data_IF_871780638843
#
_entry.id   IF_871780638843
#
_cell.length_a   1.000
_cell.length_b   1.000
_cell.length_c   1.000
_cell.angle_alpha   90.00
_cell.angle_beta   90.00
_cell.angle_gamma   90.00
#
_symmetry.space_group_name_H-M   'P 1'
#
loop_
_entity.id
_entity.type
_entity.pdbx_description
1 polymer ?
#
# COMPACT_ATOMS: atom_id res chain seq x y z
N UNK A 1 15.24 -5.70 1.16
CA UNK A 1 15.34 -6.86 2.25
C UNK A 1 15.08 -6.41 3.78
N UNK A 2 14.82 -4.99 3.83
CA UNK A 2 14.51 -4.10 4.91
C UNK A 2 12.95 -4.62 4.70
N UNK A 3 12.18 -4.36 4.58
CA UNK A 3 10.47 -4.89 5.09
C UNK A 3 10.58 -6.62 5.39
N UNK A 4 11.32 -7.52 5.18
CA UNK A 4 11.38 -8.50 5.61
C UNK A 4 11.89 -8.40 7.32
N UNK A 5 12.99 -8.07 7.35
CA UNK A 5 13.61 -7.59 8.73
C UNK A 5 12.43 -6.73 9.32
N UNK A 6 12.16 -5.87 9.05
CA UNK A 6 10.90 -4.81 9.95
C UNK A 6 9.46 -5.80 9.94
N UNK A 7 9.65 -7.25 9.68
CA UNK A 7 8.61 -7.97 9.88
C UNK A 7 8.34 -8.60 10.90
N UNK A 8 10.03 -8.74 11.45
CA UNK A 8 9.95 -9.66 12.74
C UNK A 8 10.58 -8.80 14.01
N UNK A 9 10.25 -8.83 15.46
CA UNK A 9 10.89 -8.13 16.22
C UNK A 9 12.33 -8.87 16.61
N UNK A 10 13.40 -8.55 16.41
CA UNK A 10 15.13 -8.86 16.18
C UNK A 10 15.03 -8.99 17.89
N UNK A 11 16.24 -10.32 18.29
CA UNK A 11 16.40 -10.41 19.06
C UNK A 11 17.10 -9.13 20.10
N UNK A 12 16.87 -8.91 21.75
CA UNK A 12 17.16 -7.87 22.37
C UNK A 12 16.35 -6.48 21.75
N UNK A 13 15.61 -6.07 21.20
CA UNK A 13 14.71 -5.31 20.52
C UNK A 13 13.19 -5.42 21.48
N UNK A 14 12.74 -4.29 21.75
CA UNK A 14 11.33 -4.71 22.18
C UNK A 14 10.12 -3.95 21.49
N UNK A 15 10.77 -3.26 19.89
CA UNK A 15 9.89 -3.12 18.80
C UNK A 15 10.16 -3.65 17.62
N UNK A 16 9.59 -3.64 16.70
CA UNK A 16 10.19 -3.93 14.95
C UNK A 16 10.58 -2.41 14.89
N UNK A 17 11.54 -2.83 13.77
CA UNK A 17 12.89 -2.07 13.25
C UNK A 17 11.29 -1.25 12.22
N UNK A 18 11.64 0.32 11.68
CA UNK A 18 11.08 0.06 10.67
C UNK A 18 11.86 0.46 9.31
N UNK A 19 11.25 -0.07 7.93
CA UNK A 19 12.52 -0.19 7.08
C UNK A 19 13.43 0.90 6.45
N UNK A 20 12.36 2.15 6.63
CA UNK A 20 13.58 3.30 6.24
C UNK A 20 15.17 3.34 7.39
N UNK A 21 14.97 3.17 8.49
CA UNK A 21 16.05 3.03 9.60
C UNK A 21 17.06 1.67 8.81
N UNK A 22 16.36 0.99 8.32
CA UNK A 22 17.11 -0.22 7.55
C UNK A 22 17.42 0.25 6.33
N UNK A 23 17.23 1.04 5.68
CA UNK A 23 18.13 1.32 4.38
C UNK A 23 18.83 2.33 4.81
N UNK A 24 19.01 3.80 5.98
CA UNK A 24 19.90 3.92 6.19
C UNK A 24 20.81 2.84 6.54
N UNK A 25 21.11 2.17 7.48
CA UNK A 25 21.72 1.47 8.08
C UNK A 25 22.33 0.44 6.62
N UNK A 26 21.81 0.00 6.59
CA UNK A 26 22.41 -0.77 4.53
C UNK A 26 23.38 -0.10 3.60
N UNK A 27 22.60 1.14 3.27
CA UNK A 27 23.98 2.41 3.18
C UNK A 27 25.27 2.48 3.83
N UNK A 28 25.01 3.30 5.33
CA UNK A 28 25.97 3.09 5.89
C UNK A 28 26.96 2.01 5.70
N UNK A 29 26.53 0.96 5.96
CA UNK A 29 27.08 -0.47 5.67
C UNK A 29 27.90 -0.43 4.61
N UNK A 30 27.59 -0.30 3.29
CA UNK A 30 27.81 -0.32 1.97
C UNK A 30 29.07 0.69 1.88
N UNK A 31 29.09 2.22 2.05
CA UNK A 31 29.51 2.99 2.22
C UNK A 31 31.05 3.00 2.88
N UNK A 32 31.00 1.87 4.55
CA UNK A 32 31.82 1.49 5.39
C UNK A 32 32.43 0.29 5.09
N UNK A 33 31.91 -0.03 3.41
CA UNK A 33 32.56 -1.56 2.70
C UNK A 33 32.17 -2.50 4.12
N UNK A 34 31.45 -2.58 4.68
CA UNK A 34 31.25 -4.04 5.91
C UNK A 34 30.67 -4.99 5.16
N UNK A 35 29.74 -4.59 4.02
CA UNK A 35 29.00 -5.47 3.20
C UNK A 35 29.16 -5.07 1.41
N UNK A 36 28.95 -6.09 0.42
CA UNK A 36 29.01 -6.18 -0.09
C UNK A 36 27.87 -6.15 -1.01
N UNK A 37 27.31 -5.24 -2.95
CA UNK A 37 26.47 -5.66 -2.95
C UNK A 37 26.62 -6.75 -4.63
N UNK A 38 26.04 -7.99 -4.35
CA UNK A 38 26.14 -8.90 -5.38
C UNK A 38 25.02 -8.84 -6.29
N UNK A 39 24.73 -8.63 -7.35
CA UNK A 39 24.09 -8.39 -8.73
C UNK A 39 24.64 -9.22 -9.29
N UNK A 40 23.65 -10.34 -9.48
CA UNK A 40 24.02 -11.98 -10.64
C UNK A 40 22.64 -11.91 -11.12
N UNK A 41 23.10 -12.37 -12.46
CA UNK A 41 21.50 -13.00 -12.94
C UNK A 41 21.33 -14.20 -12.80
N UNK A 42 19.72 -14.92 -12.84
CA UNK A 42 19.11 -16.18 -12.13
C UNK A 42 19.37 -16.82 -13.75
N UNK A 43 18.99 -18.15 -13.62
CA UNK A 43 18.98 -18.98 -14.88
C UNK A 43 17.55 -18.53 -16.02
N UNK A 44 16.57 -17.95 -14.89
CA UNK A 44 15.84 -17.48 -15.82
C UNK A 44 16.02 -16.40 -16.34
N UNK A 45 17.22 -15.31 -16.61
CA UNK A 45 17.78 -13.66 -17.05
C UNK A 45 17.07 -12.98 -15.72
N UNK A 46 16.22 -12.88 -14.94
CA UNK A 46 16.05 -11.94 -14.26
C UNK A 46 17.61 -11.66 -13.10
N UNK A 47 17.98 -10.33 -13.31
CA UNK A 47 19.13 -10.10 -11.93
C UNK A 47 18.27 -9.74 -10.80
N UNK A 48 19.00 -10.28 -9.86
CA UNK A 48 18.92 -9.84 -8.48
C UNK A 48 19.80 -9.83 -7.71
N UNK A 49 19.68 -8.34 -6.97
CA UNK A 49 20.69 -8.09 -5.90
C UNK A 49 20.54 -8.44 -4.28
N UNK A 50 21.71 -9.65 -4.06
CA UNK A 50 21.76 -9.39 -2.41
C UNK A 50 22.86 -8.69 -2.09
N UNK A 51 22.77 -8.78 -0.73
CA UNK A 51 23.63 -7.90 0.05
C UNK A 51 24.49 -9.25 1.26
N UNK A 52 25.76 -9.38 1.25
CA UNK A 52 26.61 -10.43 1.55
C UNK A 52 27.61 -9.42 2.59
N UNK A 53 28.29 -10.10 3.60
CA UNK A 53 29.14 -9.12 3.93
C UNK A 53 30.52 -8.97 2.79
N UNK A 54 31.53 -8.30 3.64
CA UNK A 54 32.92 -8.41 2.54
C UNK A 54 33.47 -9.12 3.09
N UNK A 55 34.10 -9.83 1.82
CA UNK A 55 35.04 -11.35 1.80
C UNK A 55 34.14 -12.50 2.26
N UNK A 56 32.49 -12.38 1.83
CA UNK A 56 31.93 -13.73 2.35
C UNK A 56 33.01 -14.67 1.41
N UNK A 57 32.52 -15.93 2.72
CA UNK A 57 32.75 -17.02 2.12
C UNK A 57 31.99 -18.13 0.90
N UNK A 58 32.67 -18.98 0.60
CA UNK A 58 32.02 -19.94 -0.51
C UNK A 58 30.81 -20.41 0.25
N UNK A 59 30.35 -20.89 1.41
CA UNK A 59 29.35 -20.83 2.02
C UNK A 59 28.13 -19.80 1.94
N UNK A 60 28.13 -18.41 2.34
CA UNK A 60 27.81 -17.15 2.28
C UNK A 60 27.45 -17.17 0.83
N UNK A 61 28.06 -17.29 -0.32
CA UNK A 61 27.98 -17.17 -1.39
C UNK A 61 26.65 -17.65 -2.01
N UNK A 62 27.01 -19.00 -1.70
CA UNK A 62 26.10 -20.11 -2.12
C UNK A 62 24.38 -19.89 -1.39
N UNK A 63 24.41 -19.82 -0.65
CA UNK A 63 23.37 -19.12 0.46
C UNK A 63 22.34 -17.95 -0.33
N UNK A 64 23.97 -16.94 -0.46
CA UNK A 64 22.78 -15.87 -1.52
C UNK A 64 22.28 -15.99 -3.48
N UNK A 65 23.05 -17.27 -3.43
CA UNK A 65 22.64 -17.58 -4.97
C UNK A 65 21.13 -18.36 -4.96
N UNK A 66 20.86 -19.44 -3.41
CA UNK A 66 19.66 -19.78 -3.04
C UNK A 66 18.61 -18.19 -3.00
N UNK A 67 19.09 -17.37 -2.50
CA UNK A 67 17.76 -16.15 -1.92
C UNK A 67 17.67 -15.64 -3.26
N UNK A 68 18.55 -15.21 -3.97
CA UNK A 68 18.21 -15.04 -5.28
C UNK A 68 17.57 -15.93 -6.21
N UNK A 69 17.50 -17.46 -6.13
CA UNK A 69 16.53 -18.23 -6.90
C UNK A 69 14.89 -18.17 -6.75
N UNK A 70 14.85 -18.08 -5.33
CA UNK A 70 13.93 -17.79 -4.41
C UNK A 70 13.02 -16.09 -5.04
N UNK A 71 13.78 -15.08 -4.73
CA UNK A 71 13.18 -14.55 -5.11
C UNK A 71 13.22 -13.69 -6.18
N UNK A 72 13.49 -14.18 -7.40
CA UNK A 72 13.21 -14.93 -8.87
C UNK A 72 12.02 -15.57 -9.25
N UNK A 73 12.04 -16.89 -8.52
CA UNK A 73 10.76 -17.28 -8.42
C UNK A 73 9.34 -16.24 -7.88
N UNK A 74 9.40 -15.46 -6.94
CA UNK A 74 8.75 -14.87 -6.42
C UNK A 74 7.98 -13.38 -6.95
N UNK A 75 9.12 -12.63 -8.41
CA UNK A 75 9.22 -12.00 -9.28
C UNK A 75 8.41 -12.70 -10.23
N UNK A 76 8.30 -13.84 -10.45
CA UNK A 76 7.38 -14.75 -11.62
C UNK A 76 6.20 -14.58 -11.53
N UNK A 77 5.75 -14.29 -10.17
CA UNK A 77 4.33 -14.08 -9.93
C UNK A 77 3.67 -12.88 -9.46
N UNK A 78 5.00 -12.13 -10.16
CA UNK A 78 3.93 -10.41 -10.17
C UNK A 78 4.48 -10.32 -11.86
N UNK A 79 5.09 -11.17 -12.60
CA UNK A 79 5.28 -10.99 -14.22
C UNK A 79 4.03 -10.69 -15.25
N UNK A 80 3.60 -9.66 -15.98
CA UNK A 80 2.74 -9.55 -16.63
C UNK A 80 1.80 -10.74 -17.49
N UNK A 81 2.90 -11.42 -17.66
CA UNK A 81 2.10 -12.88 -18.56
C UNK A 81 2.70 -14.04 -17.56
N UNK A 82 2.08 -14.65 -17.46
CA UNK A 82 1.95 -16.11 -16.47
C UNK A 82 1.37 -17.20 -17.11
N UNK A 83 1.65 -18.18 -16.79
CA UNK A 83 0.99 -19.60 -16.76
C UNK A 83 -0.44 -19.62 -16.28
N UNK A 84 -0.61 -18.62 -15.18
CA UNK A 84 -1.71 -18.89 -14.25
C UNK A 84 -2.94 -17.95 -15.04
N UNK A 85 -2.85 -17.08 -15.89
CA UNK A 85 -3.35 -16.39 -16.56
C UNK A 85 -3.24 -15.23 -15.97
N UNK A 86 -4.03 -14.46 -15.31
CA UNK A 86 -3.47 -13.06 -14.69
C UNK A 86 -3.10 -13.46 -13.29
N UNK A 87 -1.70 -12.15 -13.54
CA UNK A 87 -0.38 -12.15 -12.32
C UNK A 87 -0.74 -12.56 -11.42
N UNK A 88 -0.62 -13.51 -10.60
CA UNK A 88 -1.27 -13.89 -8.64
C UNK A 88 -0.71 -13.43 -7.85
N UNK A 89 0.11 -12.52 -7.75
CA UNK A 89 0.51 -12.12 -6.90
C UNK A 89 -0.75 -10.53 -6.56
N UNK A 90 -0.96 -9.30 -7.60
CA UNK A 90 -1.82 -8.68 -7.43
C UNK A 90 -2.95 -9.22 -7.74
N UNK A 91 -3.17 -10.24 -8.63
CA UNK A 91 -4.92 -10.10 -8.35
C UNK A 91 -5.34 -11.12 -7.47
N UNK A 92 -4.44 -11.70 -6.49
CA UNK A 92 -4.98 -12.48 -5.22
C UNK A 92 -5.49 -11.26 -4.20
N UNK A 93 -4.76 -10.06 -4.25
CA UNK A 93 -5.62 -9.40 -3.69
C UNK A 93 -6.74 -8.88 -3.59
N UNK A 94 -6.87 -7.93 -4.73
CA UNK A 94 -7.75 -7.80 -5.56
C UNK A 94 -9.32 -8.83 -5.30
N UNK A 95 -8.99 -10.43 -5.91
CA UNK A 95 -10.17 -10.98 -5.63
C UNK A 95 -10.25 -11.35 -4.32
N UNK A 96 -9.36 -11.47 -3.03
CA UNK A 96 -9.63 -11.30 -2.16
C UNK A 96 -10.58 -10.27 -1.25
N UNK A 97 -10.66 -8.69 -1.88
CA UNK A 97 -11.15 -8.07 -1.45
C UNK A 97 -12.44 -7.66 -2.27
N UNK A 98 -12.68 -8.21 -3.55
CA UNK A 98 -14.03 -8.60 -4.15
C UNK A 98 -14.96 -8.91 -3.26
N UNK A 99 -14.35 -11.09 -3.08
CA UNK A 99 -15.02 -11.55 -2.06
C UNK A 99 -15.48 -11.03 -0.56
N UNK A 100 -14.62 -10.46 -0.16
CA UNK A 100 -14.83 -9.53 1.18
C UNK A 100 -15.98 -8.63 1.09
N UNK A 101 -15.93 -7.95 -0.25
CA UNK A 101 -17.15 -7.09 0.10
C UNK A 101 -18.44 -7.46 -0.39
N UNK A 102 -18.07 -8.78 -1.71
CA UNK A 102 -19.29 -9.37 -1.64
C UNK A 102 -20.50 -10.03 -0.65
N UNK A 103 -19.07 -10.73 0.82
CA UNK A 103 -19.68 -11.29 1.72
C UNK A 103 -20.39 -10.08 2.60
N UNK A 104 -19.63 -8.61 2.74
CA UNK A 104 -20.86 -7.45 3.48
C UNK A 104 -21.75 -6.99 2.68
N UNK A 105 -22.02 -7.78 1.38
CA UNK A 105 -23.30 -7.02 0.49
C UNK A 105 -24.28 -6.69 1.68
N UNK A 106 -25.06 -7.89 2.19
CA UNK A 106 -25.89 -8.30 2.95
C UNK A 106 -25.92 -6.58 3.70
N UNK A 107 -25.31 -6.29 4.38
CA UNK A 107 -24.55 -4.92 5.49
C UNK A 107 -24.26 -3.97 4.57
N UNK A 108 -25.25 -3.45 3.67
CA UNK A 108 -26.01 -2.09 2.94
C UNK A 108 -24.71 -1.69 2.14
N UNK A 109 -24.02 -3.14 1.79
CA UNK A 109 -23.22 -2.28 0.07
C UNK A 109 -23.94 -2.96 -1.20
N UNK A 110 -24.00 -2.35 -1.94
CA UNK A 110 -23.82 -2.66 -3.55
C UNK A 110 -22.70 -2.29 -4.55
N UNK A 111 -22.13 -3.14 -4.57
CA UNK A 111 -20.85 -3.74 -5.73
C UNK A 111 -21.54 -3.19 -7.23
N UNK A 112 -20.17 -2.28 -7.26
CA UNK A 112 -20.62 -1.47 -8.66
C UNK A 112 -20.53 -2.97 -10.26
N UNK A 113 -19.83 -4.17 -9.52
CA UNK A 113 -19.61 -5.02 -10.69
C UNK A 113 -19.70 -6.12 -9.88
N UNK A 114 -21.15 -6.72 -9.65
CA UNK A 114 -20.89 -8.10 -8.56
C UNK A 114 -20.77 -9.30 -9.30
N UNK A 115 -20.85 -9.27 -10.66
CA UNK A 115 -20.30 -10.91 -11.21
C UNK A 115 -18.83 -10.39 -11.95
N UNK A 116 -17.96 -9.22 -11.74
CA UNK A 116 -17.00 -9.50 -12.47
C UNK A 116 -15.90 -9.78 -11.21
N UNK A 117 -14.51 -9.69 -11.63
CA UNK A 117 -13.09 -9.81 -10.91
C UNK A 117 -13.24 -8.23 -9.65
N UNK A 118 -13.86 -7.53 -9.75
CA UNK A 118 -13.89 -6.24 -9.18
C UNK A 118 -13.82 -4.73 -9.75
N UNK A 119 -13.10 -4.86 -10.89
CA UNK A 119 -12.44 -3.26 -11.91
C UNK A 119 -14.00 -2.70 -12.27
N UNK A 120 -13.57 -1.35 -11.61
CA UNK A 120 -14.57 -0.50 -12.21
C UNK A 120 -14.12 0.52 -12.87
N UNK A 121 -14.49 0.81 -14.39
CA UNK A 121 -14.03 2.04 -15.64
C UNK A 121 -14.88 3.21 -15.29
N UNK A 122 -15.82 3.00 -14.65
CA UNK A 122 -16.98 4.28 -14.93
C UNK A 122 -17.30 4.32 -13.29
N UNK A 123 -17.66 6.02 -12.90
CA UNK A 123 -18.58 6.12 -11.92
C UNK A 123 -19.50 7.41 -12.42
N UNK A 124 -20.15 7.62 -11.39
CA UNK A 124 -21.01 9.19 -11.52
C UNK A 124 -21.45 9.63 -13.12
N UNK A 125 -21.61 8.25 -14.04
CA UNK A 125 -21.74 8.47 -15.48
C UNK A 125 -20.59 8.68 -16.35
N UNK A 126 -19.32 9.17 -15.64
CA UNK A 126 -17.98 9.34 -15.94
C UNK A 126 -16.77 8.18 -16.11
N UNK A 127 -16.08 8.08 -16.97
CA UNK A 127 -14.89 7.14 -16.65
C UNK A 127 -13.66 7.72 -15.27
N UNK A 128 -13.56 7.20 -15.05
CA UNK A 128 -12.69 7.13 -13.88
C UNK A 128 -11.19 7.76 -14.53
N UNK A 129 -10.62 8.95 -14.34
CA UNK A 129 -9.34 9.82 -14.45
C UNK A 129 -8.29 9.04 -13.54
N UNK A 130 -7.10 8.46 -14.98
CA UNK A 130 -6.27 7.72 -14.89
C UNK A 130 -6.62 6.58 -14.62
N UNK A 131 -7.45 6.04 -14.93
CA UNK A 131 -7.72 4.01 -15.09
C UNK A 131 -8.91 3.92 -14.04
N UNK A 132 -9.11 2.48 -14.15
CA UNK A 132 -10.01 1.69 -13.62
C UNK A 132 -10.01 1.97 -11.81
N UNK A 133 -10.53 1.67 -11.30
CA UNK A 133 -10.16 1.05 -9.59
C UNK A 133 -10.12 -0.58 -9.48
N UNK A 134 -9.70 -1.00 -8.31
CA UNK A 134 -9.69 -2.34 -8.31
C UNK A 134 -11.19 -2.73 -8.11
N UNK A 135 -11.47 -1.81 -7.50
CA UNK A 135 -13.35 -2.44 -6.65
C UNK A 135 -13.96 -1.05 -6.28
N UNK A 136 -15.56 -1.11 -6.40
CA UNK A 136 -15.84 0.13 -6.10
C UNK A 136 -17.40 -0.50 -5.81
N UNK A 137 -18.09 0.12 -4.79
CA UNK A 137 -19.29 -0.18 -4.31
C UNK A 137 -19.80 0.99 -3.30
N UNK A 138 -21.21 1.24 -3.61
CA UNK A 138 -21.96 2.01 -2.79
C UNK A 138 -22.64 1.52 -1.63
N UNK A 139 -21.86 2.29 -0.60
CA UNK A 139 -22.35 1.91 0.94
C UNK A 139 -23.93 2.58 1.28
N UNK A 140 -24.80 2.12 2.10
CA UNK A 140 -26.04 2.77 2.29
C UNK A 140 -26.08 2.82 4.01
N UNK A 141 -25.72 3.56 4.52
CA UNK A 141 -26.11 4.03 5.73
C UNK A 141 -27.47 4.06 6.07
N UNK A 142 -27.60 2.95 7.56
CA UNK A 142 -29.15 3.15 8.07
C UNK A 142 -28.78 3.64 9.62
N UNK A 143 -29.27 4.32 9.99
CA UNK A 143 -29.44 5.05 11.10
C UNK A 143 -30.97 5.43 11.74
N UNK A 144 -30.98 4.91 13.22
CA UNK A 144 -32.15 4.69 13.51
C UNK A 144 -33.50 4.58 12.43
N UNK A 145 -33.23 3.17 11.63
CA UNK A 145 -33.64 2.91 10.67
C UNK A 145 -34.28 3.89 9.71
N UNK A 146 -33.26 4.99 9.15
CA UNK A 146 -33.79 5.31 8.33
C UNK A 146 -32.27 5.37 7.49
N UNK A 147 -32.64 5.33 6.11
CA UNK A 147 -31.92 5.24 4.97
C UNK A 147 -31.11 7.05 5.00
N UNK A 148 -29.61 7.00 5.06
CA UNK A 148 -28.55 8.23 4.49
C UNK A 148 -28.16 8.22 3.19
N UNK A 149 -27.87 9.50 2.90
CA UNK A 149 -27.01 9.05 1.01
C UNK A 149 -25.94 8.27 1.35
N UNK A 150 -26.53 7.90 0.15
CA UNK A 150 -25.25 6.78 -0.65
C UNK A 150 -24.09 7.11 -0.31
N UNK A 151 -22.47 6.37 0.22
CA UNK A 151 -21.37 6.51 -0.21
C UNK A 151 -20.50 6.00 -0.70
N UNK A 152 -19.69 6.78 -2.18
CA UNK A 152 -19.02 5.63 -3.17
C UNK A 152 -18.26 5.14 -1.64
N UNK A 153 -17.94 4.15 -1.65
CA UNK A 153 -16.53 3.21 -0.76
C UNK A 153 -15.92 2.85 -2.64
N UNK A 154 -14.15 3.28 -2.72
CA UNK A 154 -13.95 3.38 -4.40
C UNK A 154 -12.02 3.05 -3.58
N UNK A 155 -11.94 1.76 -3.86
CA UNK A 155 -11.19 1.01 -3.36
C UNK A 155 -9.87 0.36 -4.32
N UNK A 156 -8.46 0.67 -3.81
CA UNK A 156 -7.16 0.31 -4.58
C UNK A 156 -6.62 -0.62 -3.94
N UNK A 157 -5.83 -1.35 -4.86
CA UNK A 157 -5.25 -2.61 -3.46
C UNK A 157 -3.93 -2.84 -4.54
N UNK A 158 -2.98 -2.66 -3.16
CA UNK A 158 -1.25 -2.85 -3.29
C UNK A 158 -0.59 -3.70 -2.56
N UNK A 159 -0.46 -4.70 -3.33
CA UNK A 159 -0.22 -6.01 -2.79
C UNK A 159 1.52 -6.15 -3.05
N UNK A 160 1.96 -5.43 -2.33
CA UNK A 160 3.37 -5.15 -3.05
C UNK A 160 4.24 -5.33 -1.14
N UNK A 161 5.96 -5.82 -1.15
CA UNK A 161 6.37 -5.73 -0.02
C UNK A 161 6.53 -4.82 0.77
N UNK A 162 6.52 -3.33 0.28
CA UNK A 162 6.51 -2.26 0.68
C UNK A 162 5.79 -1.86 1.46
N UNK A 163 6.53 -0.82 2.42
CA UNK A 163 5.28 -0.01 3.44
C UNK A 163 4.66 1.14 2.49
N UNK A 164 3.19 1.30 2.81
CA UNK A 164 2.79 2.21 2.15
C UNK A 164 3.17 3.45 3.63
N UNK A 165 4.01 4.38 3.22
CA UNK A 165 4.36 5.93 3.54
C UNK A 165 3.48 6.88 3.31
N UNK A 166 3.75 7.92 3.56
CA UNK A 166 3.36 9.41 3.28
C UNK A 166 3.96 9.70 1.57
N UNK A 167 4.77 9.40 1.63
CA UNK A 167 5.49 9.41 0.35
C UNK A 167 5.28 8.69 -0.67
N UNK A 168 4.77 7.31 -0.77
CA UNK A 168 4.82 6.69 -1.41
C UNK A 168 3.50 6.67 -2.90
N UNK A 169 4.21 6.90 -4.01
CA UNK A 169 3.63 7.42 -5.27
C UNK A 169 1.68 6.68 -4.81
N UNK A 170 1.95 5.20 -5.21
CA UNK A 170 0.71 4.02 -5.30
C UNK A 170 -0.93 4.95 -3.83
N UNK A 171 -0.05 5.32 -3.07
CA UNK A 171 -1.39 6.15 -2.29
C UNK A 171 -2.08 6.85 -2.71
N UNK A 172 -1.26 7.92 -3.55
CA UNK A 172 -1.67 8.80 -4.62
C UNK A 172 -2.71 9.14 -5.87
N UNK A 173 -1.80 7.30 -6.69
CA UNK A 173 -3.08 7.11 -7.60
C UNK A 173 -4.56 6.93 -6.93
N UNK A 174 -4.91 6.30 -6.20
CA UNK A 174 -6.31 6.59 -5.30
C UNK A 174 -6.89 7.84 -5.34
N UNK A 175 -6.17 8.39 -4.43
CA UNK A 175 -6.45 9.92 -4.07
C UNK A 175 -6.80 11.28 -4.80
N UNK A 176 -5.95 11.05 -6.16
CA UNK A 176 -5.62 11.39 -7.34
C UNK A 176 -7.48 11.33 -8.00
N UNK A 177 -7.67 9.76 -8.45
CA UNK A 177 -9.23 9.04 -8.89
C UNK A 177 -9.82 9.70 -8.04
N UNK A 178 -10.28 9.98 -7.01
CA UNK A 178 -11.49 10.16 -5.36
C UNK A 178 -11.05 11.50 -5.71
N UNK A 179 -10.36 12.37 -5.61
CA UNK A 179 -10.51 13.91 -5.99
C UNK A 179 -10.99 14.50 -6.70
N UNK A 180 -10.92 13.92 -8.39
CA UNK A 180 -11.16 14.27 -9.01
C UNK A 180 -12.79 13.80 -9.49
N UNK A 181 -12.85 12.96 -8.92
CA UNK A 181 -15.00 12.06 -9.03
C UNK A 181 -15.33 13.37 -7.93
N UNK A 182 -14.89 13.84 -7.06
CA UNK A 182 -15.38 14.63 -5.71
C UNK A 182 -15.64 16.21 -6.24
N UNK A 183 -14.60 16.41 -7.17
CA UNK A 183 -14.66 17.95 -7.79
C UNK A 183 -15.47 17.93 -9.31
N UNK A 184 -16.09 17.04 -9.64
CA UNK A 184 -16.45 17.10 -10.92
C UNK A 184 -17.94 16.60 -10.62
N UNK A 185 -18.23 15.51 -9.51
CA UNK A 185 -19.51 15.20 -8.53
C UNK A 185 -19.60 16.10 -6.86
N UNK A 186 -19.61 17.51 -6.46
CA UNK A 186 -19.24 17.33 -5.62
C UNK A 186 -20.41 17.47 -4.37
N UNK A 187 -21.39 16.87 -4.50
CA UNK A 187 -22.46 16.68 -4.07
C UNK A 187 -22.82 15.05 -3.29
N UNK A 188 -21.81 14.05 -4.25
CA UNK A 188 -21.29 12.83 -3.74
C UNK A 188 -20.68 12.74 -2.43
N UNK A 189 -21.31 11.54 -1.97
CA UNK A 189 -20.19 11.40 -0.59
C UNK A 189 -19.19 10.44 -1.17
N UNK A 190 -17.98 10.21 -1.00
CA UNK A 190 -17.04 9.88 -1.49
C UNK A 190 -16.07 9.16 -0.39
N UNK A 191 -15.56 7.64 -0.45
CA UNK A 191 -14.52 7.10 0.73
C UNK A 191 -13.96 6.35 -0.31
N UNK A 192 -12.19 7.17 -0.12
CA UNK A 192 -11.35 6.23 -0.64
C UNK A 192 -10.91 5.15 0.32
N UNK A 193 -10.45 3.90 -0.42
CA UNK A 193 -10.12 2.70 0.48
C UNK A 193 -8.93 2.56 -0.30
N UNK A 194 -7.68 2.66 0.65
CA UNK A 194 -6.45 2.05 0.33
C UNK A 194 -6.17 0.35 0.77
N UNK A 195 -6.15 -0.56 -0.06
CA UNK A 195 -5.85 -2.26 0.93
C UNK A 195 -4.53 -2.44 0.36
N UNK A 196 -3.66 -2.78 1.15
CA UNK A 196 -2.38 -3.00 1.26
C UNK A 196 -1.68 -3.75 2.47
N UNK A 197 0.10 -4.48 2.17
CA UNK A 197 -0.20 -5.10 3.18
C UNK A 197 0.52 -4.55 4.39
N UNK A 198 0.94 -3.38 4.35
CA UNK A 198 1.58 -2.60 5.70
C UNK A 198 1.10 -1.30 5.19
N UNK A 199 0.72 -0.55 6.36
CA UNK A 199 1.07 0.72 6.48
C UNK A 199 1.68 1.63 7.24
N UNK A 200 2.71 2.58 7.23
CA UNK A 200 3.45 3.20 8.37
C UNK A 200 2.68 3.57 9.23
N UNK A 201 2.73 4.06 10.41
CA UNK A 201 1.84 5.08 11.61
C UNK A 201 1.46 6.37 11.11
N UNK A 202 2.66 7.14 10.44
CA UNK A 202 2.14 8.36 9.63
C UNK A 202 1.51 8.08 8.77
N UNK A 203 0.78 7.10 7.88
CA UNK A 203 0.24 7.09 6.37
C UNK A 203 -1.66 6.76 7.40
N UNK A 204 -1.35 5.98 8.48
CA UNK A 204 -2.05 6.39 9.24
C UNK A 204 -3.11 7.43 9.76
N UNK A 205 -2.02 8.31 10.32
CA UNK A 205 -2.47 9.71 11.09
C UNK A 205 -2.78 10.53 9.73
N UNK A 206 -2.34 10.70 8.26
CA UNK A 206 -2.34 11.11 7.02
C UNK A 206 -3.75 10.87 6.75
N UNK A 207 -4.36 9.43 6.92
CA UNK A 207 -5.88 8.85 6.60
C UNK A 207 -6.95 9.17 7.64
N UNK A 208 -6.60 9.39 8.61
CA UNK A 208 -7.40 10.12 9.81
C UNK A 208 -7.93 11.73 9.40
N UNK A 209 -6.82 12.55 8.79
CA UNK A 209 -6.78 13.70 8.85
C UNK A 209 -7.99 14.00 7.26
N UNK A 210 -7.17 13.08 6.60
CA UNK A 210 -7.66 13.63 5.01
C UNK A 210 -9.19 13.29 4.74
N UNK A 211 -9.26 12.04 5.55
CA UNK A 211 -10.31 11.64 5.32
C UNK A 211 -11.04 10.02 4.42
N UNK A 212 -9.60 9.72 4.12
CA UNK A 212 -9.24 8.08 3.60
C UNK A 212 -9.32 6.97 4.59
N UNK A 213 -9.31 5.73 4.32
CA UNK A 213 -9.13 4.75 5.02
C UNK A 213 -8.40 3.52 3.93
N UNK A 214 -7.54 3.06 4.77
CA UNK A 214 -6.59 2.44 5.10
C UNK A 214 -7.07 0.47 5.49
N UNK A 215 -6.92 -0.76 4.88
CA UNK A 215 -6.80 -1.75 5.59
C UNK A 215 -5.41 -2.17 5.28
N UNK A 216 -4.99 -2.69 6.26
CA UNK A 216 -3.66 -3.29 6.43
C UNK A 216 -3.97 -5.00 6.18
N UNK A 217 -3.22 -6.13 5.76
CA UNK A 217 -3.52 -7.16 5.56
C UNK A 217 -2.88 -7.68 6.40
N UNK A 218 -1.59 -7.05 6.95
CA UNK A 218 -0.49 -8.05 7.04
C UNK A 218 0.49 -9.05 6.46
N UNK A 219 -0.49 -10.16 5.66
CA UNK A 219 -0.15 -10.69 4.71
C UNK A 219 -0.07 -10.70 3.23
N UNK A 220 0.78 -11.21 2.43
CA UNK A 220 0.80 -10.76 0.69
C UNK A 220 0.15 -11.85 0.19
N UNK A 221 -1.15 -11.67 -0.27
CA UNK A 221 -1.77 -12.98 -0.81
C UNK A 221 -1.32 -13.25 -2.26
N UNK A 222 -1.22 -14.71 -2.09
CA UNK A 222 -0.72 -15.22 -3.54
C UNK A 222 -1.81 -16.34 -4.29
N UNK A 223 -2.15 -15.98 -5.48
CA UNK A 223 -3.04 -16.79 -6.15
C UNK A 223 -2.96 -18.25 -5.68
N UNK A 224 -3.73 -19.39 -5.05
CA UNK A 224 -3.71 -20.60 -5.00
C UNK A 224 -3.00 -21.50 -6.34
N UNK A 225 -3.73 -20.91 -6.84
CA UNK A 225 -3.24 -21.65 -8.42
C UNK A 225 -1.61 -21.67 -8.43
N UNK A 226 -0.36 -20.70 -7.91
CA UNK A 226 0.69 -21.26 -7.59
C UNK A 226 1.63 -22.46 -6.76
N UNK A 227 0.36 -23.10 -6.43
CA UNK A 227 0.45 -24.56 -5.50
C UNK A 227 -0.84 -25.27 -6.11
N UNK A 228 -0.77 -25.45 -7.34
CA UNK A 228 -1.28 -26.63 -8.17
C UNK A 228 -1.49 -27.90 -7.80
N UNK A 229 0.37 -28.45 -7.40
CA UNK A 229 0.38 -30.13 -7.58
C UNK A 229 1.55 -29.87 -5.86
N UNK A 230 1.54 -30.87 -5.32
CA UNK A 230 2.70 -31.27 -4.39
C UNK A 230 4.03 -30.40 -4.49
N UNK A 231 4.64 -30.31 -5.94
CA UNK A 231 5.87 -29.85 -5.94
C UNK A 231 6.05 -28.07 -6.08
N UNK A 232 4.70 -27.83 -6.40
CA UNK A 232 4.74 -26.28 -6.49
C UNK A 232 4.21 -25.88 -5.44
N UNK A 233 3.46 -26.56 -4.06
CA UNK A 233 2.99 -26.06 -2.84
C UNK A 233 4.64 -26.37 -1.96
N UNK A 234 5.31 -26.92 -2.26
CA UNK A 234 6.75 -27.35 -1.64
C UNK A 234 7.78 -25.92 -2.25
N UNK A 235 7.73 -25.70 -3.72
CA UNK A 235 7.99 -24.50 -4.45
C UNK A 235 7.20 -23.02 -3.56
N UNK A 236 6.73 -22.91 -3.39
CA UNK A 236 5.35 -22.32 -2.57
C UNK A 236 6.49 -21.88 -0.86
N UNK A 237 6.15 -22.81 -0.44
CA UNK A 237 6.43 -22.82 0.71
C UNK A 237 8.19 -22.55 1.17
N UNK A 238 8.86 -22.83 0.48
CA UNK A 238 9.92 -22.63 0.20
C UNK A 238 10.36 -21.05 -0.45
N UNK A 239 9.48 -20.76 -1.02
CA UNK A 239 9.78 -18.84 -0.97
C UNK A 239 9.03 -18.50 0.14
N UNK A 240 8.54 -18.40 0.84
CA UNK A 240 7.78 -17.62 2.17
C UNK A 240 8.45 -18.18 3.35
N UNK A 241 8.98 -19.24 3.45
CA UNK A 241 9.66 -20.03 4.73
C UNK A 241 11.04 -19.13 4.58
N UNK A 242 11.09 -19.56 3.69
CA UNK A 242 13.35 -18.91 3.39
C UNK A 242 13.21 -17.25 2.75
N UNK A 243 12.18 -16.90 2.49
CA UNK A 243 11.97 -15.24 2.22
C UNK A 243 11.63 -14.82 3.51
N UNK A 244 10.71 -15.35 4.39
CA UNK A 244 10.25 -14.79 5.11
C UNK A 244 9.34 -13.72 4.74
N UNK A 245 8.84 -13.93 3.76
CA UNK A 245 7.77 -13.33 3.33
C UNK A 245 5.91 -13.26 4.09
N UNK A 246 5.86 -13.65 4.81
CA UNK A 246 4.26 -13.98 5.09
C UNK A 246 3.64 -13.84 3.89
N UNK A 247 3.28 -14.89 2.85
CA UNK A 247 2.74 -14.81 2.15
C UNK A 247 1.76 -15.98 2.73
N UNK A 248 0.35 -15.85 1.54
CA UNK A 248 -0.69 -16.86 1.93
C UNK A 248 -1.18 -17.13 0.46
N UNK A 249 -1.50 -18.49 0.70
CA UNK A 249 -2.50 -18.95 -0.57
C UNK A 249 -3.60 -18.79 -0.47
N UNK A 250 -4.13 -17.38 -0.46
CA UNK A 250 -5.96 -17.20 -0.37
C UNK A 250 -6.29 -15.96 -1.78
N UNK A 251 -7.30 -16.22 -2.21
CA UNK A 251 -7.86 -15.43 -2.81
C UNK A 251 -9.92 -15.45 -3.08
N UNK A 252 -10.06 -16.09 -1.59
CA UNK A 252 -11.44 -15.65 -1.38
C UNK A 252 -11.52 -14.96 -0.26
N UNK A 253 -12.66 -14.83 0.19
CA UNK A 253 -13.51 -13.82 1.77
C UNK A 253 -12.00 -14.00 2.54
N UNK A 254 -11.65 -13.38 3.64
CA UNK A 254 -11.58 -12.80 4.98
C UNK A 254 -12.17 -12.19 5.92
N UNK A 255 -12.55 -13.16 6.93
CA UNK A 255 -13.14 -12.26 8.00
C UNK A 255 -12.92 -10.91 8.18
N UNK A 256 -11.42 -10.76 8.59
CA UNK A 256 -10.44 -9.23 9.05
C UNK A 256 -11.00 -8.13 8.09
N UNK A 257 -11.10 -8.64 6.83
CA UNK A 257 -11.39 -7.82 5.65
C UNK A 257 -13.18 -7.55 5.89
N UNK A 258 -13.54 -8.68 5.63
CA UNK A 258 -15.00 -8.31 6.33
C UNK A 258 -15.74 -7.24 7.40
N UNK A 259 -14.92 -7.66 8.06
CA UNK A 259 -15.36 -6.53 9.35
C UNK A 259 -14.87 -5.44 9.44
N UNK A 260 -14.05 -4.91 8.43
CA UNK A 260 -13.92 -3.32 8.05
C UNK A 260 -15.00 -3.34 7.13
N UNK A 261 -15.49 -3.54 6.44
CA UNK A 261 -16.56 -3.43 5.83
C UNK A 261 -17.70 -3.51 6.17
N UNK A 262 -17.97 -4.17 7.42
CA UNK A 262 -19.26 -4.20 8.21
C UNK A 262 -19.37 -3.27 9.35
N UNK A 263 -18.30 -2.80 10.29
CA UNK A 263 -18.40 -2.47 11.49
C UNK A 263 -17.34 -1.34 11.18
N UNK A 264 -15.88 -1.18 10.49
CA UNK A 264 -14.94 0.16 11.02
C UNK A 264 -15.44 0.99 10.06
N UNK A 265 -15.32 0.38 8.70
CA UNK A 265 -15.47 1.57 7.91
C UNK A 265 -17.25 2.58 8.10
N UNK A 266 -18.34 1.68 8.10
CA UNK A 266 -19.63 2.41 8.41
C UNK A 266 -18.84 3.52 9.81
N UNK A 267 -18.84 2.90 10.59
CA UNK A 267 -18.05 3.87 11.77
C UNK A 267 -17.13 4.67 11.79
N UNK A 268 -16.43 4.76 10.54
CA UNK A 268 -15.65 5.86 10.21
C UNK A 268 -16.06 6.61 9.06
N UNK A 269 -17.13 6.41 8.45
CA UNK A 269 -18.18 7.22 7.62
C UNK A 269 -18.89 7.86 8.80
N UNK A 270 -19.92 7.59 9.62
CA UNK A 270 -20.55 7.78 11.22
C UNK A 270 -19.69 9.00 11.27
N UNK A 271 -18.17 9.02 11.42
CA UNK A 271 -17.72 10.12 12.46
C UNK A 271 -16.77 10.71 11.28
N UNK A 272 -17.69 11.62 10.33
CA UNK A 272 -17.34 12.26 9.15
C UNK A 272 -15.93 12.41 8.35
N UNK A 273 -15.62 10.79 7.88
CA UNK A 273 -14.65 10.59 7.01
C UNK A 273 -14.56 11.60 5.59
N UNK A 274 -16.03 11.34 5.20
CA UNK A 274 -16.51 11.37 3.91
C UNK A 274 -16.30 12.78 3.91
N UNK A 275 -16.94 13.50 4.96
CA UNK A 275 -17.13 15.11 4.94
C UNK A 275 -16.09 15.68 4.94
N UNK A 276 -14.66 15.01 5.99
CA UNK A 276 -13.33 15.90 5.81
C UNK A 276 -12.73 15.67 4.40
N UNK A 277 -12.89 13.91 3.63
CA UNK A 277 -12.43 14.37 2.59
C UNK A 277 -12.78 15.18 1.55
N UNK A 278 -14.25 15.17 1.35
CA UNK A 278 -14.65 16.84 0.61
C UNK A 278 -14.27 17.88 1.21
N UNK A 279 -14.07 18.39 2.31
CA UNK A 279 -13.42 19.31 2.91
C UNK A 279 -11.85 19.60 2.42
N UNK A 280 -11.44 18.14 2.18
CA UNK A 280 -9.95 18.80 1.98
C UNK A 280 -9.89 18.66 0.64
N UNK A 281 -10.63 18.01 -0.26
CA UNK A 281 -10.28 18.26 -1.54
C UNK A 281 -10.92 19.66 -2.44
N UNK A 282 -11.67 20.32 -1.59
CA UNK A 282 -12.21 21.45 -1.70
C UNK A 282 -11.39 23.06 -1.19
N UNK A 283 -10.58 22.36 -0.84
CA UNK A 283 -9.32 23.21 -0.44
C UNK A 283 -7.94 23.77 -1.97
N UNK A 284 -8.66 24.51 -1.66
CA UNK A 284 -7.59 25.21 -3.04
C UNK A 284 -5.76 24.83 -3.27
N UNK A 285 -5.60 24.21 -4.43
CA UNK A 285 -4.06 23.31 -4.56
C UNK A 285 -4.13 22.19 -3.84
N UNK A 286 -4.64 21.42 -3.18
CA UNK A 286 -4.87 20.28 -3.36
C UNK A 286 -5.02 19.03 -4.16
N UNK A 287 -6.28 19.19 -4.79
CA UNK A 287 -6.13 18.23 -6.29
C UNK A 287 -4.58 18.43 -6.88
N UNK A 288 -4.02 19.72 -7.17
CA UNK A 288 -2.75 19.55 -7.69
C UNK A 288 -1.85 18.79 -7.39
N UNK A 289 -1.92 18.89 -5.88
CA UNK A 289 -0.57 18.38 -5.24
C UNK A 289 -0.56 16.63 -5.24
N UNK A 290 -1.87 16.34 -5.03
CA UNK A 290 -2.39 14.89 -5.00
C UNK A 290 -2.36 14.40 -6.75
N UNK A 291 -2.53 15.13 -7.74
CA UNK A 291 -1.54 15.17 -9.16
C UNK A 291 0.16 14.88 -9.19
N UNK A 292 0.44 16.03 -8.94
CA UNK A 292 1.47 15.95 -8.74
C UNK A 292 2.77 14.66 -7.89
N UNK A 293 1.90 14.31 -6.33
CA UNK A 293 2.50 12.93 -5.36
C UNK A 293 1.95 11.51 -6.61
N UNK A 294 1.05 11.93 -7.61
CA UNK A 294 0.36 10.95 -8.00
C UNK A 294 2.03 10.12 -9.75
N UNK A 295 2.66 10.98 -9.61
CA UNK A 295 3.53 11.36 -10.94
C UNK A 295 4.90 10.32 -10.12
N UNK A 296 5.32 9.30 -10.46
CA UNK A 296 6.31 8.62 -10.24
C UNK A 296 7.96 9.51 -10.30
N UNK A 297 7.92 10.21 -11.45
CA UNK A 297 9.30 11.31 -12.43
C UNK A 297 9.28 12.33 -11.01
N UNK A 298 8.32 12.77 -10.03
CA UNK A 298 8.51 13.46 -8.88
C UNK A 298 9.11 12.90 -7.84
N UNK A 299 10.42 13.08 -7.78
CA UNK A 299 11.19 12.51 -6.47
C UNK A 299 12.26 13.15 -5.86
N UNK A 300 12.99 12.96 -4.70
CA UNK A 300 13.65 13.70 -4.24
C UNK A 300 13.14 15.23 -3.28
N UNK A 301 14.15 16.02 -3.39
CA UNK A 301 13.36 17.46 -2.49
C UNK A 301 12.01 18.18 -3.23
N UNK A 302 11.78 18.05 -4.58
CA UNK A 302 10.01 17.89 -5.01
C UNK A 302 9.51 17.65 -4.78
N UNK A 303 9.59 16.08 -4.37
CA UNK A 303 8.34 15.28 -3.96
C UNK A 303 8.48 15.71 -2.31
N UNK A 304 9.18 16.08 -1.47
CA UNK A 304 9.38 16.28 -0.52
C UNK A 304 8.66 18.06 -0.29
N UNK A 305 8.87 18.73 -0.92
CA UNK A 305 8.28 19.89 -0.78
C UNK A 305 6.71 20.12 -1.27
N UNK A 306 6.34 19.01 -2.06
CA UNK A 306 4.71 19.45 -2.65
C UNK A 306 4.62 17.96 -1.36
N UNK A 307 4.78 17.18 -0.40
CA UNK A 307 3.96 16.84 0.56
C UNK A 307 3.77 17.35 1.52
N UNK A 308 4.76 18.31 1.61
CA UNK A 308 4.58 19.65 3.07
C UNK A 308 3.94 20.34 2.87
N UNK A 309 3.85 21.34 1.29
CA UNK A 309 2.53 21.56 0.79
C UNK A 309 1.49 21.49 1.46
N UNK A 310 1.48 19.67 0.68
CA UNK A 310 0.20 19.09 1.24
C UNK A 310 -0.68 18.88 2.55
N UNK A 311 0.63 18.66 3.65
CA UNK A 311 0.60 18.52 4.49
C UNK A 311 -0.04 19.77 5.63
N UNK A 312 0.98 21.02 4.93
CA UNK A 312 0.17 22.18 5.39
C UNK A 312 -1.22 22.99 5.10
N UNK A 313 -0.99 22.53 3.75
CA UNK A 313 -3.07 23.18 3.21
C UNK A 313 -4.02 21.81 3.76
N UNK A 314 -3.61 20.42 4.28
CA UNK A 314 -4.71 19.90 4.94
C UNK A 314 -4.86 19.96 6.49
N UNK A 315 -3.55 20.04 7.14
CA UNK A 315 -3.90 21.15 8.56
C UNK A 315 -4.49 22.39 8.78
N UNK A 316 -4.25 22.99 7.69
CA UNK A 316 -5.14 24.41 7.85
C UNK A 316 -6.79 23.70 7.52
N UNK A 317 -7.33 23.29 6.88
CA UNK A 317 -8.81 22.66 6.77
C UNK A 317 -8.93 21.67 8.22
N UNK A 318 -8.21 21.08 8.65
CA UNK A 318 -8.51 20.48 9.97
C UNK A 318 -8.05 21.46 11.30
N UNK A 319 -7.91 22.66 11.06
CA UNK A 319 -7.26 23.29 12.16
C UNK A 319 -6.36 22.43 13.70
N UNK A 320 -5.37 21.57 12.67
CA UNK A 320 -4.93 20.32 13.59
C UNK A 320 -3.24 20.24 12.73
N UNK A 321 -2.13 20.35 13.30
CA UNK A 321 -0.54 20.33 12.82
C UNK A 321 -1.17 18.60 11.75
N UNK A 322 -0.57 18.42 10.82
CA UNK A 322 -0.24 17.35 10.06
C UNK A 322 1.20 16.97 10.43
N UNK A 323 0.98 15.90 11.43
CA UNK A 323 2.30 15.12 11.88
C UNK A 323 2.40 14.13 11.33
N UNK A 324 2.17 13.94 9.78
CA UNK A 324 2.46 13.06 8.72
C UNK A 324 3.24 13.51 7.73
N UNK A 325 3.38 14.47 7.36
CA UNK A 325 4.08 15.41 7.01
C UNK A 325 5.19 15.49 6.99
N UNK A 326 6.36 15.34 6.15
CA UNK A 326 7.88 15.60 6.39
C UNK A 326 8.35 16.17 7.56
N UNK A 327 9.41 15.56 8.08
CA UNK A 327 10.06 16.84 9.78
C UNK A 327 10.86 17.61 8.14
N UNK A 328 10.42 19.05 9.32
CA UNK A 328 11.26 20.11 9.06
C UNK A 328 12.77 19.64 9.85
N UNK A 329 14.01 19.31 8.77
CA UNK A 329 14.85 19.43 9.57
C UNK A 329 15.50 20.82 10.50
N UNK A 330 15.06 21.03 11.31
CA UNK A 330 14.95 22.24 12.22
C UNK A 330 16.92 21.71 12.86
N UNK A 331 17.47 21.50 12.02
CA UNK A 331 19.26 21.44 11.62
C UNK A 331 19.84 22.42 11.52
N UNK A 332 19.66 23.81 11.73
CA UNK A 332 20.34 25.04 11.44
C UNK A 332 21.69 24.46 12.40
N UNK A 333 22.44 23.77 11.97
CA UNK A 333 23.93 23.50 11.99
C UNK A 333 23.91 24.85 12.48
N UNK A 334 23.97 25.66 13.55
CA UNK A 334 24.54 26.87 14.96
C UNK A 334 26.26 26.64 14.23
N UNK A 335 26.66 27.68 13.96
CA UNK A 335 27.68 27.95 13.80
C UNK A 335 28.63 27.75 15.39
N UNK A 336 29.25 26.60 15.21
CA UNK A 336 30.37 26.38 16.31
C UNK A 336 31.97 26.08 15.75
N UNK A 337 32.34 27.12 15.22
CA UNK A 337 33.47 27.69 15.60
C UNK A 337 33.66 28.67 16.51
N UNK A 338 34.04 27.60 17.79
CA UNK A 338 34.92 28.83 18.78
C UNK A 338 35.29 27.69 20.44
N UNK A 339 36.33 27.42 20.22
CA UNK A 339 36.72 26.03 21.09
C UNK A 339 38.22 25.67 20.90
#
# INVERSE_FOLDING_TARGET
>A
MEAKISDAVLPGQTRKIDPHHLTVGRRRLLEAGVIESVRQATRGGQVITTYVMAGASKKALRSAGRKRLLTARFHGWSAPTTEWGPAPLPQALERVIHASLTAAAPHGYRLLNPGGVGEVGRLFGQQIAGGAVDNAAFYMPVVDGLAKPAVAVIIEAKNVRQWIYPQTQELYQLMDKCARLKIAHPGEQILPVLVCRRQHYRTAQMAKQMGFHVIGTWRQYVRPAVAGTPEDREKFDQVDTELKFNLALHDAEVEEMVNHFVKVIPKRIANGATDRWGAVVAEDGVPDLLRTLRDDEVTGADRHEALQELAERVGSVSGEHAEWGPLVDTDEVGDLTSG
#
